data_IF_769401078315
#
_entry.id   IF_769401078315
#
_cell.length_a   1.000
_cell.length_b   1.000
_cell.length_c   1.000
_cell.angle_alpha   90.00
_cell.angle_beta   90.00
_cell.angle_gamma   90.00
#
_symmetry.space_group_name_H-M   'P 1'
#
loop_
_entity.id
_entity.type
_entity.pdbx_description
1 polymer ?
#
# COMPACT_ATOMS: atom_id res chain seq x y z
N UNK A 1 13.55 -41.78 -31.15
CA UNK A 1 13.96 -40.06 -31.37
C UNK A 1 13.66 -39.39 -30.15
N UNK A 2 14.65 -39.41 -29.02
CA UNK A 2 14.58 -38.25 -28.31
C UNK A 2 14.68 -37.08 -28.59
N UNK A 3 13.20 -36.16 -28.34
CA UNK A 3 13.83 -34.76 -28.72
C UNK A 3 14.12 -34.56 -26.94
N UNK A 4 15.62 -34.56 -27.17
CA UNK A 4 16.26 -33.63 -25.74
C UNK A 4 15.80 -32.19 -26.06
N UNK A 5 14.90 -31.31 -25.50
CA UNK A 5 14.82 -30.22 -25.52
C UNK A 5 16.02 -29.49 -25.27
N UNK A 6 16.29 -28.44 -25.87
CA UNK A 6 17.59 -27.55 -24.83
C UNK A 6 16.95 -27.01 -23.77
N UNK A 7 18.13 -26.55 -23.23
CA UNK A 7 17.87 -26.32 -21.75
C UNK A 7 16.91 -24.47 -21.99
N UNK A 8 17.08 -23.85 -22.91
CA UNK A 8 17.01 -22.92 -23.60
C UNK A 8 15.14 -22.68 -24.17
N UNK A 9 15.09 -23.83 -24.52
CA UNK A 9 13.24 -24.11 -24.50
C UNK A 9 12.53 -23.87 -23.40
N UNK A 10 13.16 -25.12 -22.42
CA UNK A 10 12.52 -24.79 -20.78
C UNK A 10 12.73 -23.48 -20.34
N UNK A 11 13.92 -22.80 -20.32
CA UNK A 11 13.65 -21.79 -19.78
C UNK A 11 12.93 -21.08 -20.32
N UNK A 12 12.86 -20.39 -21.95
CA UNK A 12 11.59 -19.67 -22.78
C UNK A 12 9.96 -20.26 -22.32
N UNK A 13 9.68 -21.15 -22.31
CA UNK A 13 8.38 -21.52 -21.90
C UNK A 13 8.20 -21.49 -20.87
N UNK A 14 9.11 -21.52 -19.48
CA UNK A 14 8.81 -21.20 -17.96
C UNK A 14 8.64 -19.57 -17.94
N UNK A 15 9.39 -18.64 -18.94
CA UNK A 15 9.52 -17.21 -18.80
C UNK A 15 8.15 -16.83 -19.72
N UNK A 16 7.63 -17.56 -20.37
CA UNK A 16 6.20 -17.12 -21.02
C UNK A 16 4.92 -17.70 -19.93
N UNK A 17 4.96 -18.67 -19.51
CA UNK A 17 4.12 -19.14 -18.40
C UNK A 17 4.18 -18.35 -17.15
N UNK A 18 5.46 -17.20 -16.69
CA UNK A 18 5.63 -16.61 -15.40
C UNK A 18 4.98 -15.12 -15.90
N UNK A 19 4.23 -15.48 -17.50
CA UNK A 19 3.18 -14.62 -17.57
C UNK A 19 3.58 -12.40 -17.24
N UNK A 20 4.21 -11.92 -18.52
CA UNK A 20 4.70 -11.36 -18.18
C UNK A 20 4.47 -10.03 -17.17
N UNK A 21 4.64 -9.55 -16.17
CA UNK A 21 4.44 -9.21 -15.16
C UNK A 21 4.05 -7.63 -15.67
N UNK A 22 2.49 -7.47 -15.64
CA UNK A 22 1.96 -6.45 -16.14
C UNK A 22 2.24 -4.99 -16.04
N UNK A 23 2.64 -3.95 -16.74
CA UNK A 23 3.36 -3.07 -16.06
C UNK A 23 3.18 -2.76 -15.12
N UNK A 24 1.14 -2.37 -14.51
CA UNK A 24 0.32 -2.31 -13.50
C UNK A 24 0.90 -3.06 -12.89
N UNK A 25 1.37 -4.52 -12.99
CA UNK A 25 1.59 -4.75 -11.69
C UNK A 25 2.80 -4.80 -10.86
N UNK A 26 4.00 -4.21 -11.85
CA UNK A 26 5.46 -3.53 -11.49
C UNK A 26 4.82 -2.20 -11.10
N UNK A 27 3.99 -1.45 -11.01
CA UNK A 27 3.60 -0.39 -10.62
C UNK A 27 3.11 -0.54 -9.61
N UNK A 28 2.17 -1.23 -9.21
CA UNK A 28 2.05 -1.92 -7.61
C UNK A 28 2.71 -2.32 -6.82
N UNK A 29 3.95 -2.98 -7.05
CA UNK A 29 4.55 -3.51 -6.28
C UNK A 29 5.64 -2.64 -6.31
N UNK A 30 5.62 -1.36 -6.57
CA UNK A 30 6.43 -0.50 -6.66
C UNK A 30 6.60 0.63 -5.62
N UNK A 31 4.78 0.49 -6.02
CA UNK A 31 4.14 1.86 -4.87
C UNK A 31 3.69 1.50 -3.83
N UNK A 32 2.75 0.66 -3.66
CA UNK A 32 2.33 0.09 -2.33
C UNK A 32 3.11 0.11 -1.60
N UNK A 33 4.23 -0.54 -1.47
CA UNK A 33 5.14 -0.02 0.02
C UNK A 33 5.75 1.35 -0.03
N UNK A 34 5.85 2.29 -1.23
CA UNK A 34 6.02 3.26 -0.85
C UNK A 34 4.63 4.21 -0.30
N UNK A 35 3.72 3.91 -0.65
CA UNK A 35 2.77 4.28 0.00
C UNK A 35 2.57 4.22 1.85
N UNK A 36 2.98 2.63 1.97
CA UNK A 36 3.14 2.18 3.38
C UNK A 36 4.03 3.02 3.99
N UNK A 37 5.14 3.44 3.72
CA UNK A 37 6.24 4.14 4.30
C UNK A 37 5.65 5.69 4.72
N UNK A 38 4.81 6.04 3.67
CA UNK A 38 4.22 7.65 3.61
C UNK A 38 3.56 7.80 4.83
N UNK A 39 2.49 6.32 5.00
CA UNK A 39 1.58 6.64 6.31
C UNK A 39 2.66 6.79 7.55
N UNK A 40 3.51 5.00 7.44
CA UNK A 40 4.03 5.17 8.72
C UNK A 40 5.05 7.06 9.29
N UNK A 41 5.54 7.30 8.25
CA UNK A 41 6.00 8.80 8.38
C UNK A 41 5.22 9.66 8.82
N UNK A 42 3.78 9.53 8.06
CA UNK A 42 2.59 10.47 9.09
C UNK A 42 1.96 10.24 10.56
N UNK A 43 2.30 8.61 10.98
CA UNK A 43 2.14 8.78 11.69
C UNK A 43 3.10 8.85 12.93
N UNK A 44 4.08 9.00 12.31
CA UNK A 44 5.71 9.06 13.32
C UNK A 44 6.19 10.30 13.49
N UNK A 45 6.06 11.44 12.34
CA UNK A 45 7.00 12.14 12.36
C UNK A 45 6.04 13.87 11.66
N UNK A 46 4.65 13.47 11.97
CA UNK A 46 3.62 14.38 11.92
C UNK A 46 3.80 15.30 10.23
N UNK A 47 4.08 14.20 8.94
CA UNK A 47 4.34 14.91 8.12
C UNK A 47 3.07 14.68 7.20
N UNK A 48 2.95 16.12 6.11
CA UNK A 48 1.89 16.26 5.99
C UNK A 48 1.59 15.36 4.82
N UNK A 49 0.38 14.07 4.80
CA UNK A 49 0.18 13.02 3.41
C UNK A 49 -0.22 13.65 2.39
N UNK A 50 -0.96 14.89 2.35
CA UNK A 50 -1.11 15.91 0.97
C UNK A 50 -0.14 16.00 0.70
N UNK A 51 0.84 17.05 0.80
CA UNK A 51 2.22 16.84 0.33
C UNK A 51 2.91 16.17 -0.22
N UNK A 52 3.19 15.11 0.69
CA UNK A 52 4.09 13.35 0.47
C UNK A 52 3.14 12.60 -0.98
N UNK A 53 1.67 12.71 -0.91
CA UNK A 53 1.02 12.88 -2.10
C UNK A 53 1.46 12.88 -3.35
N UNK A 54 1.73 14.43 -3.24
CA UNK A 54 1.58 15.51 -4.73
C UNK A 54 3.16 15.37 -5.39
N UNK A 55 3.88 13.98 -5.24
CA UNK A 55 5.02 13.99 -5.56
C UNK A 55 4.74 12.66 -6.43
N UNK A 56 3.38 12.16 -6.49
CA UNK A 56 3.27 10.56 -7.72
C UNK A 56 2.59 11.23 -8.49
N UNK A 57 3.00 10.80 -9.85
CA UNK A 57 2.01 10.71 -10.63
C UNK A 57 0.89 10.69 -10.40
N UNK A 58 -0.39 10.16 -11.42
CA UNK A 58 -1.96 9.96 -11.16
C UNK A 58 -2.02 8.28 -10.94
N UNK A 59 -1.93 7.81 -11.85
CA UNK A 59 -1.33 6.16 -11.93
C UNK A 59 -0.62 5.55 -10.90
N UNK A 60 0.59 6.20 -10.29
CA UNK A 60 1.37 5.72 -8.95
C UNK A 60 0.56 6.27 -7.92
N UNK A 61 -0.40 7.28 -7.92
CA UNK A 61 -0.79 7.75 -6.51
C UNK A 61 -1.80 6.94 -5.99
N UNK A 62 -2.56 5.96 -7.36
CA UNK A 62 -3.45 5.29 -7.07
C UNK A 62 -3.11 3.78 -5.88
N UNK A 63 -2.05 3.37 -6.26
CA UNK A 63 -0.87 2.13 -5.74
C UNK A 63 -0.66 2.33 -4.34
N UNK A 64 0.31 3.78 -4.33
CA UNK A 64 0.68 4.99 -3.11
C UNK A 64 -0.59 5.09 -2.56
N UNK A 65 -1.68 5.24 -2.69
CA UNK A 65 -3.09 5.39 -1.48
C UNK A 65 -3.27 3.85 -0.82
N UNK A 66 -3.46 3.35 -2.09
CA UNK A 66 -3.69 1.75 -1.29
C UNK A 66 -2.67 1.41 -0.70
N UNK A 67 -1.43 1.42 -0.57
CA UNK A 67 -0.38 0.77 0.27
C UNK A 67 -0.61 1.92 2.06
N UNK A 68 -0.24 3.52 1.75
CA UNK A 68 -0.97 3.88 2.83
C UNK A 68 -2.29 4.05 3.52
N UNK A 69 -3.27 3.67 3.00
CA UNK A 69 -4.55 3.34 3.43
C UNK A 69 -4.63 1.73 4.24
N UNK A 70 -3.89 0.66 3.98
CA UNK A 70 -3.56 -0.16 4.94
C UNK A 70 -3.02 -0.41 5.66
N UNK A 71 -2.22 0.80 6.02
CA UNK A 71 -0.90 0.53 7.08
C UNK A 71 -2.09 2.16 8.00
N UNK A 72 -2.96 2.58 7.51
CA UNK A 72 -3.45 4.07 8.48
C UNK A 72 -4.55 3.06 8.96
N UNK A 73 -5.36 2.50 8.11
CA UNK A 73 -6.43 1.76 8.98
C UNK A 73 -5.79 0.61 9.77
N UNK A 74 -4.99 -0.08 9.57
CA UNK A 74 -4.63 -0.93 10.56
C UNK A 74 -4.39 0.09 12.09
N UNK A 75 -3.95 1.43 12.06
CA UNK A 75 -3.32 2.04 13.20
C UNK A 75 -4.32 3.30 13.84
N UNK A 76 -5.61 2.40 13.29
CA UNK A 76 -7.06 3.42 14.07
C UNK A 76 -7.22 1.99 14.95
N UNK A 77 -6.83 2.80 15.80
CA UNK A 77 -7.70 1.71 17.18
C UNK A 77 -9.11 1.83 16.93
N UNK A 78 -9.60 0.97 16.80
CA UNK A 78 -11.33 1.04 16.74
C UNK A 78 -11.30 1.07 18.65
N UNK A 79 -12.39 1.58 19.38
CA UNK A 79 -12.75 1.69 20.59
C UNK A 79 -12.80 0.21 20.73
N UNK A 80 -12.03 -0.15 21.49
CA UNK A 80 -12.71 -1.76 21.94
C UNK A 80 -13.83 -1.95 23.03
N UNK A 81 -13.98 -0.96 23.11
CA UNK A 81 -14.97 -1.06 24.56
C UNK A 81 -15.85 -0.10 24.48
N UNK A 82 -17.23 0.37 25.39
CA UNK A 82 -18.19 1.36 25.44
C UNK A 82 -17.55 2.17 26.06
N UNK A 83 -16.53 2.05 27.30
CA UNK A 83 -16.35 3.39 27.92
C UNK A 83 -15.23 3.96 27.15
N UNK A 84 -14.39 3.60 26.14
CA UNK A 84 -14.07 4.79 24.89
C UNK A 84 -14.48 5.29 24.44
N UNK A 85 -15.79 4.89 23.50
CA UNK A 85 -17.24 5.91 23.24
C UNK A 85 -17.40 6.91 23.56
N UNK A 86 -17.28 7.21 25.27
CA UNK A 86 -17.93 7.86 26.38
C UNK A 86 -16.76 9.02 26.23
N UNK A 87 -15.16 9.10 26.34
CA UNK A 87 -14.79 9.69 26.07
C UNK A 87 -14.45 10.88 24.97
N UNK A 88 -14.49 10.45 23.73
CA UNK A 88 -14.56 10.90 22.70
C UNK A 88 -15.80 12.15 22.47
N UNK A 89 -17.06 12.08 23.32
CA UNK A 89 -18.40 12.80 23.36
C UNK A 89 -18.03 13.78 23.83
N UNK A 90 -17.04 13.17 25.44
CA UNK A 90 -16.28 14.82 26.41
C UNK A 90 -15.54 15.13 25.66
N UNK A 91 -14.75 14.94 25.02
CA UNK A 91 -13.87 16.01 24.52
C UNK A 91 -14.47 16.67 23.48
N UNK A 92 -15.86 16.71 22.83
CA UNK A 92 -16.19 17.59 21.59
C UNK A 92 -17.29 18.28 22.73
N UNK A 93 -17.82 18.58 23.91
CA UNK A 93 -18.80 18.74 24.50
C UNK A 93 -17.65 20.16 25.29
N UNK A 94 -16.51 20.16 25.44
CA UNK A 94 -16.54 21.23 26.52
C UNK A 94 -16.31 22.40 25.25
N UNK A 95 -17.60 23.50 26.27
CA UNK A 95 -17.33 24.74 25.47
C UNK A 95 -16.18 25.60 26.09
N UNK A 96 -15.85 26.35 24.95
CA UNK A 96 -14.69 27.19 24.96
C UNK A 96 -15.22 28.22 25.84
#
# INVERSE_FOLDING_TARGET
MGEVKSAMEIAMAKVEKLGAVTDEERLKWKYVPEGGKLAAKYIKQNLNLVAGLSQYEENAKRHVIEGAGDILIRNIDLPKNDSAKRNSKRLSMKPR
#
